data_IF_541689005268
#
_entry.id   IF_541689005268
#
_cell.length_a   1.000
_cell.length_b   1.000
_cell.length_c   1.000
_cell.angle_alpha   90.00
_cell.angle_beta   90.00
_cell.angle_gamma   90.00
#
_symmetry.space_group_name_H-M   'P 1'
#
loop_
_entity.id
_entity.type
_entity.pdbx_description
1 polymer ?
#
# COMPACT_ATOMS: atom_id res chain seq x y z
N UNK A 1 -10.64 10.33 -14.78
CA UNK A 1 -10.78 9.19 -14.96
C UNK A 1 -9.98 8.04 -13.98
N UNK A 2 -10.39 6.83 -13.57
CA UNK A 2 -10.16 6.41 -12.89
C UNK A 2 -10.24 6.11 -11.09
N UNK A 3 -11.49 6.55 -10.89
CA UNK A 3 -11.55 6.75 -9.18
C UNK A 3 -10.68 5.30 -8.44
N UNK A 4 -9.90 5.38 -7.91
CA UNK A 4 -9.34 4.91 -7.04
C UNK A 4 -9.71 4.00 -5.80
N UNK A 5 -10.62 2.67 -6.30
CA UNK A 5 -11.35 1.87 -5.96
C UNK A 5 -10.16 0.73 -5.48
N UNK A 6 -8.57 0.77 -6.21
CA UNK A 6 -7.53 -0.26 -6.08
C UNK A 6 -6.70 0.23 -5.68
N UNK A 7 -6.09 1.65 -5.22
CA UNK A 7 -5.63 2.07 -4.73
C UNK A 7 -5.05 1.56 -3.22
N UNK A 8 -3.99 0.85 -3.02
CA UNK A 8 -3.45 -0.12 -1.67
C UNK A 8 -2.79 0.93 -1.69
N UNK A 9 -1.79 1.75 -1.90
CA UNK A 9 -0.30 1.99 -1.39
C UNK A 9 -0.81 3.40 -1.32
N UNK A 10 -0.18 4.44 -0.56
CA UNK A 10 0.31 5.63 -0.56
C UNK A 10 1.64 6.01 -0.08
N UNK A 11 2.28 6.78 -0.80
CA UNK A 11 3.83 7.36 -1.02
C UNK A 11 3.89 8.14 0.18
N UNK A 12 4.18 7.97 0.95
CA UNK A 12 4.80 9.21 2.14
C UNK A 12 5.47 10.29 1.60
N UNK A 13 6.31 10.38 0.91
CA UNK A 13 7.40 11.47 0.17
C UNK A 13 6.63 12.44 -0.57
N UNK A 14 5.74 11.78 -1.48
CA UNK A 14 5.10 12.77 -2.38
C UNK A 14 3.18 12.16 -2.42
N UNK A 15 2.59 11.95 -1.56
CA UNK A 15 1.27 11.84 -1.38
C UNK A 15 0.84 11.24 -2.48
N UNK A 16 1.26 10.26 -3.12
CA UNK A 16 1.01 9.72 -4.38
C UNK A 16 0.21 8.52 -4.44
N UNK A 17 -0.90 8.07 -4.58
CA UNK A 17 -1.69 6.73 -4.61
C UNK A 17 -1.58 5.49 -5.57
N UNK A 18 -0.86 4.70 -5.37
CA UNK A 18 -1.28 3.92 -6.59
C UNK A 18 -1.05 2.29 -6.36
N UNK A 19 -1.71 0.99 -7.03
CA UNK A 19 -2.33 0.48 -6.59
C UNK A 19 -0.54 -0.77 -7.03
N UNK A 20 -0.48 -1.70 -6.41
CA UNK A 20 0.19 -3.08 -6.36
C UNK A 20 0.74 -2.94 -7.90
N UNK A 21 -0.08 -2.96 -8.64
CA UNK A 21 0.28 -3.17 -10.29
C UNK A 21 0.90 -1.89 -10.64
N UNK A 22 1.20 -0.65 -10.30
CA UNK A 22 1.25 0.22 -10.66
C UNK A 22 2.57 0.34 -10.04
N UNK A 23 3.05 -0.03 -9.20
CA UNK A 23 4.57 0.13 -8.55
C UNK A 23 5.36 -0.29 -9.35
N UNK A 24 6.65 0.43 -9.20
CA UNK A 24 7.69 0.35 -9.61
C UNK A 24 9.04 -0.69 -9.04
N UNK A 25 9.66 -1.24 -9.33
CA UNK A 25 10.54 -1.89 -8.79
C UNK A 25 11.99 -1.66 -9.08
N UNK A 26 12.80 -0.99 -7.49
CA UNK A 26 13.74 -0.92 -7.49
C UNK A 26 14.70 -1.83 -7.97
N UNK A 27 16.39 -1.42 -7.74
CA UNK A 27 17.48 -2.46 -8.33
C UNK A 27 17.32 -3.31 -7.36
N UNK A 28 17.33 -3.32 -6.05
CA UNK A 28 17.05 -3.97 -4.94
C UNK A 28 16.09 -4.91 -5.12
N UNK A 29 15.14 -4.94 -5.98
CA UNK A 29 13.97 -5.56 -5.90
C UNK A 29 12.74 -4.82 -4.94
N UNK A 30 13.03 -3.70 -4.49
CA UNK A 30 12.38 -3.27 -3.13
C UNK A 30 10.67 -2.54 -4.45
N UNK A 31 9.63 -2.21 -3.73
CA UNK A 31 8.98 -1.68 -4.32
C UNK A 31 8.74 -0.44 -4.15
N UNK A 32 8.76 0.67 -4.75
CA UNK A 32 8.62 2.34 -5.11
C UNK A 32 7.63 2.95 -5.85
N UNK A 33 7.67 4.02 -5.48
CA UNK A 33 6.41 5.03 -5.54
C UNK A 33 6.60 5.35 -7.61
N UNK A 34 6.01 5.03 -8.42
CA UNK A 34 6.45 5.48 -9.71
C UNK A 34 6.24 6.69 -10.10
N UNK A 35 6.10 7.67 -9.11
CA UNK A 35 6.12 9.35 -9.36
C UNK A 35 7.32 9.75 -8.49
N UNK A 36 7.63 9.24 -8.05
CA UNK A 36 8.72 10.25 -7.47
C UNK A 36 10.19 8.82 -6.76
N UNK A 37 10.08 7.64 -7.52
CA UNK A 37 11.06 6.45 -6.78
C UNK A 37 11.28 5.88 -5.65
N UNK A 38 10.59 6.92 -4.72
CA UNK A 38 10.79 6.58 -3.64
C UNK A 38 10.21 4.99 -2.94
N UNK A 39 11.48 4.10 -1.55
CA UNK A 39 10.54 3.10 -1.07
C UNK A 39 9.74 3.61 0.12
N UNK A 40 9.73 4.52 0.09
CA UNK A 40 8.80 4.53 1.22
C UNK A 40 6.99 4.71 0.99
N UNK A 41 6.60 3.42 0.91
CA UNK A 41 5.24 3.13 0.41
C UNK A 41 4.63 2.65 2.03
N UNK A 42 3.22 3.58 2.42
CA UNK A 42 2.56 2.93 2.99
C UNK A 42 1.18 2.10 2.26
N UNK A 43 1.09 1.28 3.00
CA UNK A 43 -0.44 -0.10 2.29
C UNK A 43 -1.10 0.99 3.03
N UNK A 44 -1.99 1.46 2.63
CA UNK A 44 -3.48 1.28 2.97
C UNK A 44 -4.56 -0.08 3.26
N UNK A 45 -4.33 -0.35 4.36
CA UNK A 45 -5.48 -1.59 4.98
C UNK A 45 -7.19 -1.37 4.76
N UNK A 46 -7.73 -2.11 3.95
CA UNK A 46 -9.34 -1.39 4.09
C UNK A 46 -9.55 -2.01 5.43
N UNK A 47 -10.87 -1.07 5.69
CA UNK A 47 -11.42 -1.28 7.62
C UNK A 47 -11.35 -2.55 7.72
N UNK A 48 -12.19 -3.57 6.95
CA UNK A 48 -12.10 -5.21 6.65
C UNK A 48 -10.95 -5.58 7.12
N UNK A 49 -9.82 -5.36 6.52
CA UNK A 49 -8.74 -6.18 7.02
C UNK A 49 -8.34 -5.69 7.84
N UNK A 50 -8.40 -4.64 8.32
CA UNK A 50 -8.00 -3.93 10.05
C UNK A 50 -8.94 -5.25 11.07
N UNK A 51 -10.05 -5.19 10.35
CA UNK A 51 -11.19 -5.66 11.24
C UNK A 51 -10.39 -7.36 11.36
N UNK A 52 -10.75 -8.15 10.46
CA UNK A 52 -10.16 -9.67 10.39
C UNK A 52 -8.91 -9.84 10.98
N UNK A 53 -8.14 -8.21 10.94
CA UNK A 53 -6.37 -8.76 11.38
C UNK A 53 -6.66 -9.14 13.00
N UNK A 54 -7.55 -7.99 13.39
CA UNK A 54 -7.97 -7.48 14.92
C UNK A 54 -8.49 -8.39 15.67
N UNK A 55 -9.89 -9.41 14.97
CA UNK A 55 -9.81 -10.69 15.55
C UNK A 55 -9.34 -12.06 15.09
N UNK A 56 -8.57 -11.95 14.40
CA UNK A 56 -7.50 -13.31 14.22
C UNK A 56 -6.25 -12.82 15.27
N UNK A 57 -5.82 -11.78 15.63
CA UNK A 57 -4.65 -11.28 16.48
C UNK A 57 -5.48 -12.01 17.90
N UNK A 58 -6.69 -11.35 18.16
CA UNK A 58 -7.57 -11.28 19.66
C UNK A 58 -7.55 -13.02 19.67
N UNK A 59 -7.89 -13.82 18.55
CA UNK A 59 -8.14 -15.83 18.82
C UNK A 59 -6.96 -16.28 19.07
N UNK A 60 -5.65 -15.32 19.69
CA UNK A 60 -4.12 -16.27 20.01
C UNK A 60 -4.02 -15.97 21.25
N UNK A 61 -4.77 -15.24 21.76
CA UNK A 61 -4.36 -14.96 23.67
C UNK A 61 -5.83 -15.80 24.32
#
# INVERSE_FOLDING_TARGET
MKTGRGARYSCRSCGALAAASELTRGAWGDLCCPRCSSPDLERRRSRWEQIYATFFLYKVY
#
